data_IF_687989339071
#
_entry.id   IF_687989339071
#
_cell.length_a   1.000
_cell.length_b   1.000
_cell.length_c   1.000
_cell.angle_alpha   90.00
_cell.angle_beta   90.00
_cell.angle_gamma   90.00
#
_symmetry.space_group_name_H-M   'P 1'
#
loop_
_entity.id
_entity.type
_entity.pdbx_description
1 polymer ?
#
# COMPACT_ATOMS: atom_id res chain seq x y z
N UNK A 1 4.52 -9.31 29.96
CA UNK A 1 3.56 -8.00 30.42
C UNK A 1 3.21 -8.42 32.00
N UNK A 2 2.19 -9.12 31.87
CA UNK A 2 1.57 -10.09 33.10
C UNK A 2 1.98 -10.27 34.52
N UNK A 3 3.01 -10.50 34.30
CA UNK A 3 4.29 -10.98 35.43
C UNK A 3 4.26 -9.87 35.76
N UNK A 4 4.65 -8.84 35.04
CA UNK A 4 5.54 -7.87 35.87
C UNK A 4 4.54 -6.58 36.30
N UNK A 5 3.21 -6.61 36.08
CA UNK A 5 2.11 -5.91 36.56
C UNK A 5 1.92 -4.61 35.34
N UNK A 6 2.69 -4.83 33.97
CA UNK A 6 2.91 -3.66 33.21
C UNK A 6 1.65 -3.51 32.05
N UNK A 7 0.66 -5.10 32.44
CA UNK A 7 -0.44 -4.66 31.24
C UNK A 7 -1.26 -3.51 31.10
N UNK A 8 -1.28 -2.62 32.23
CA UNK A 8 -2.35 -1.28 31.98
C UNK A 8 -1.48 -0.18 31.45
N UNK A 9 -0.16 -0.65 31.41
CA UNK A 9 0.35 0.77 30.39
C UNK A 9 1.60 0.13 29.25
N UNK A 10 0.92 -0.94 28.53
CA UNK A 10 1.46 -1.84 27.63
C UNK A 10 0.59 -2.09 26.12
N UNK A 11 0.93 -1.60 25.09
CA UNK A 11 0.07 -2.54 24.02
C UNK A 11 1.38 -2.85 23.16
N UNK A 12 0.82 -4.05 22.57
CA UNK A 12 1.44 -4.99 22.01
C UNK A 12 0.77 -5.53 20.52
N UNK A 13 1.56 -4.73 19.69
CA UNK A 13 1.43 -5.11 18.36
C UNK A 13 1.90 -6.23 17.61
N UNK A 14 1.32 -7.37 16.92
CA UNK A 14 1.93 -8.45 16.14
C UNK A 14 1.63 -8.07 14.45
N UNK A 15 2.66 -8.13 13.48
CA UNK A 15 2.19 -8.34 12.18
C UNK A 15 3.65 -8.53 11.32
N UNK A 16 3.30 -8.13 9.72
CA UNK A 16 4.20 -8.67 8.91
C UNK A 16 4.64 -7.38 8.39
N UNK A 17 5.57 -6.82 8.04
CA UNK A 17 5.78 -5.76 7.07
C UNK A 17 5.26 -5.91 5.52
N UNK A 18 5.15 -7.52 4.99
CA UNK A 18 4.21 -7.21 3.40
C UNK A 18 4.14 -9.26 3.48
N UNK A 19 3.49 -9.94 2.25
CA UNK A 19 2.83 -10.74 2.26
C UNK A 19 4.01 -11.68 2.14
N UNK A 20 3.73 -13.44 1.94
CA UNK A 20 4.39 -14.85 2.10
C UNK A 20 4.98 -14.29 0.86
N UNK A 21 6.54 -14.61 1.48
CA UNK A 21 7.73 -14.51 0.16
C UNK A 21 7.71 -16.11 -0.23
N UNK A 22 6.98 -16.71 -1.14
CA UNK A 22 6.86 -18.06 -1.58
C UNK A 22 7.85 -18.47 -2.21
N UNK A 23 8.88 -17.11 -2.43
CA UNK A 23 10.40 -17.95 -3.39
C UNK A 23 11.02 -19.29 -2.27
N UNK A 24 11.02 -18.16 -0.52
CA UNK A 24 11.96 -19.37 -0.33
C UNK A 24 11.15 -20.10 0.40
N UNK A 25 10.35 -20.94 -0.39
CA UNK A 25 9.47 -21.95 0.64
C UNK A 25 10.51 -22.94 1.26
N UNK A 26 10.29 -23.65 2.27
CA UNK A 26 8.95 -23.95 3.21
C UNK A 26 9.09 -22.67 4.13
N UNK A 27 10.36 -21.74 4.52
CA UNK A 27 10.57 -21.16 5.50
C UNK A 27 8.88 -20.04 5.62
N UNK A 28 8.97 -19.54 4.17
CA UNK A 28 7.66 -18.44 4.21
C UNK A 28 6.34 -18.56 4.49
N UNK A 29 6.12 -20.17 4.06
CA UNK A 29 4.73 -20.34 3.70
C UNK A 29 4.03 -20.07 2.69
N UNK A 30 2.60 -19.67 3.10
CA UNK A 30 1.95 -19.56 1.92
C UNK A 30 0.85 -18.27 2.60
N UNK A 31 -0.17 -17.68 1.67
CA UNK A 31 -0.91 -16.65 2.18
C UNK A 31 -2.53 -17.33 0.99
N UNK A 32 -3.74 -17.07 1.55
CA UNK A 32 -4.83 -17.60 0.94
C UNK A 32 -5.36 -16.49 0.05
N UNK A 33 -4.47 -15.45 0.12
CA UNK A 33 -4.34 -13.86 -1.05
C UNK A 33 -3.44 -14.43 -2.38
N UNK A 34 -4.29 -13.83 -3.57
CA UNK A 34 -3.40 -13.74 -4.95
C UNK A 34 -2.16 -13.64 -4.68
N UNK A 35 -0.92 -14.30 -5.24
CA UNK A 35 0.60 -13.92 -5.72
C UNK A 35 1.31 -14.10 -4.00
N UNK A 36 2.10 -12.99 -4.41
CA UNK A 36 3.55 -13.19 -3.22
C UNK A 36 4.17 -11.68 -2.87
N UNK A 37 4.92 -11.74 -2.29
CA UNK A 37 5.86 -10.80 -2.03
C UNK A 37 5.98 -9.96 -3.10
N UNK A 38 6.71 -8.49 -2.98
CA UNK A 38 6.74 -7.77 -4.13
C UNK A 38 6.25 -7.74 -5.60
N UNK A 39 4.44 -8.03 -4.91
CA UNK A 39 3.54 -7.76 -5.78
C UNK A 39 2.44 -6.61 -5.95
N UNK A 40 1.84 -6.21 -6.43
CA UNK A 40 0.64 -5.06 -6.38
C UNK A 40 -0.89 -5.96 -5.90
N UNK A 41 -0.87 -7.48 -5.90
CA UNK A 41 -1.88 -8.16 -5.63
C UNK A 41 -2.08 -8.12 -3.84
N UNK A 42 -3.13 -8.92 -3.38
CA UNK A 42 -3.82 -8.74 -2.01
C UNK A 42 -2.58 -9.87 -0.95
N UNK A 43 -1.84 -10.57 -1.77
CA UNK A 43 -1.19 -11.74 -1.21
C UNK A 43 0.58 -10.96 -1.26
N UNK A 44 0.89 -10.30 -1.56
CA UNK A 44 1.93 -9.40 -1.61
C UNK A 44 1.64 -8.24 -0.57
N UNK A 45 0.64 -7.95 -0.22
CA UNK A 45 0.49 -6.54 1.04
C UNK A 45 -0.59 -6.81 2.08
N UNK A 46 -1.59 -7.68 1.66
CA UNK A 46 -2.83 -8.17 2.43
C UNK A 46 -2.00 -8.90 3.72
N UNK A 47 -1.54 -8.48 4.92
CA UNK A 47 -1.17 -9.03 5.84
C UNK A 47 -1.86 -9.37 6.85
N UNK A 48 -1.68 -10.72 8.21
CA UNK A 48 -2.37 -10.80 9.70
C UNK A 48 -1.86 -9.37 10.62
N UNK A 49 -2.80 -8.70 11.71
CA UNK A 49 -2.08 -7.87 12.41
C UNK A 49 -3.53 -7.92 13.57
N UNK A 50 -2.58 -8.42 14.54
CA UNK A 50 -3.15 -8.52 16.03
C UNK A 50 -2.79 -7.06 16.92
N UNK A 51 -3.47 -6.73 17.67
CA UNK A 51 -3.57 -5.63 18.41
C UNK A 51 -3.84 -5.95 20.35
N UNK A 52 -3.01 -5.90 21.27
CA UNK A 52 -3.46 -6.33 22.42
C UNK A 52 -2.89 -5.20 23.49
N UNK A 53 -3.80 -4.70 24.43
CA UNK A 53 -3.39 -3.75 25.28
C UNK A 53 -5.25 -3.25 26.16
N UNK A 54 -4.14 -1.99 26.77
CA UNK A 54 -5.56 -1.20 27.78
C UNK A 54 -6.52 -0.71 26.65
N UNK A 55 -8.33 -1.03 26.82
CA UNK A 55 -8.87 -0.54 26.48
C UNK A 55 -9.36 -1.13 25.02
N UNK A 56 -8.42 -2.16 24.29
CA UNK A 56 -8.73 -3.50 23.58
C UNK A 56 -9.60 -4.29 23.60
N UNK A 57 -10.75 -4.69 22.97
CA UNK A 57 -12.01 -5.36 23.44
C UNK A 57 -11.50 -6.69 22.84
N UNK A 58 -11.20 -7.75 24.11
CA UNK A 58 -10.69 -9.34 23.68
C UNK A 58 -11.20 -9.83 22.48
N UNK A 59 -10.90 -10.15 21.48
CA UNK A 59 -11.92 -11.21 20.44
C UNK A 59 -12.62 -10.23 19.41
N UNK A 60 -12.45 -8.91 19.68
CA UNK A 60 -12.64 -8.16 18.54
C UNK A 60 -12.52 -8.03 17.22
N UNK A 61 -12.38 -7.73 16.23
CA UNK A 61 -12.63 -7.91 14.75
C UNK A 61 -12.84 -6.83 14.10
N UNK A 62 -11.48 -6.10 13.01
CA UNK A 62 -12.09 -5.20 12.61
C UNK A 62 -11.33 -5.57 11.17
N UNK A 63 -12.30 -4.68 9.99
CA UNK A 63 -11.68 -4.60 8.49
C UNK A 63 -11.94 -3.59 7.87
N UNK A 64 -11.51 -2.61 8.14
CA UNK A 64 -11.55 -0.96 7.93
C UNK A 64 -9.74 -1.48 7.12
N UNK A 65 -9.70 -0.64 6.35
CA UNK A 65 -8.26 -0.17 5.83
C UNK A 65 -7.34 0.34 7.01
N UNK A 66 -6.07 -0.31 7.25
CA UNK A 66 -5.27 -0.06 8.16
C UNK A 66 -4.02 -0.66 7.67
N UNK A 67 -2.60 -0.01 7.72
CA UNK A 67 -1.36 -0.18 7.27
C UNK A 67 -0.34 -0.10 7.83
N UNK A 68 0.82 -0.44 7.53
CA UNK A 68 1.94 -0.08 8.78
C UNK A 68 2.31 1.42 8.86
N UNK A 69 1.72 2.46 7.79
CA UNK A 69 2.10 4.10 8.02
C UNK A 69 1.12 4.57 8.99
N UNK A 70 0.16 4.12 9.43
CA UNK A 70 -0.53 4.43 10.34
C UNK A 70 -0.12 4.23 11.79
N UNK A 71 1.17 3.53 12.07
CA UNK A 71 1.21 3.13 13.10
C UNK A 71 2.21 4.33 13.85
N UNK A 72 2.73 5.27 13.34
CA UNK A 72 3.29 5.95 13.95
C UNK A 72 2.42 7.58 14.37
N UNK A 73 1.24 7.55 13.87
CA UNK A 73 0.09 8.46 14.16
C UNK A 73 -0.54 7.64 15.57
N UNK A 74 -0.84 6.45 15.36
CA UNK A 74 -1.29 5.95 16.52
C UNK A 74 -0.46 5.45 17.41
N UNK A 75 0.41 5.02 18.02
CA UNK A 75 0.96 5.27 18.72
C UNK A 75 1.82 6.45 19.43
N UNK A 76 1.78 7.64 18.58
CA UNK A 76 1.95 8.93 19.08
C UNK A 76 0.68 9.05 19.97
N UNK A 77 -0.86 8.82 19.19
CA UNK A 77 -1.85 8.80 19.90
C UNK A 77 -2.51 8.15 21.20
N UNK A 78 -1.63 6.86 21.53
CA UNK A 78 -1.91 6.60 22.43
C UNK A 78 -0.60 6.49 23.52
N UNK A 79 0.49 7.26 23.47
CA UNK A 79 1.48 7.44 24.09
C UNK A 79 0.89 9.01 24.42
N UNK A 80 -0.23 9.82 23.86
CA UNK A 80 -0.62 10.95 24.39
C UNK A 80 -0.13 12.24 23.74
N UNK A 81 0.50 11.99 22.71
CA UNK A 81 1.11 13.09 21.95
C UNK A 81 0.73 13.39 20.78
N UNK A 82 1.34 14.08 19.90
CA UNK A 82 1.02 14.21 18.15
C UNK A 82 1.91 13.98 17.61
N UNK A 83 2.29 14.09 16.35
CA UNK A 83 3.10 14.02 15.04
C UNK A 83 3.95 14.67 15.05
N UNK A 84 5.12 15.47 14.89
CA UNK A 84 5.52 16.97 14.90
C UNK A 84 5.99 17.11 13.52
N UNK A 85 5.80 18.56 13.55
CA UNK A 85 5.19 19.39 12.31
C UNK A 85 6.63 19.53 11.32
N UNK A 86 7.18 19.66 11.85
CA UNK A 86 8.69 19.86 11.48
C UNK A 86 10.28 18.58 12.13
N UNK A 87 10.99 18.65 11.05
CA UNK A 87 11.88 17.93 11.49
C UNK A 87 13.68 18.66 12.12
N UNK A 88 14.35 17.52 12.21
CA UNK A 88 15.23 18.08 13.04
C UNK A 88 15.95 19.36 12.85
N UNK A 89 16.12 19.61 11.55
CA UNK A 89 16.64 20.78 10.70
C UNK A 89 15.37 21.69 10.82
N UNK A 90 14.17 21.61 11.13
CA UNK A 90 13.04 22.76 11.18
C UNK A 90 12.74 22.44 10.02
N UNK A 91 12.98 21.69 9.27
CA UNK A 91 12.20 21.71 8.02
C UNK A 91 10.64 21.32 8.16
N UNK A 92 9.39 21.56 7.47
CA UNK A 92 8.38 20.94 7.45
C UNK A 92 8.22 19.89 7.27
N UNK A 93 7.96 18.89 7.54
CA UNK A 93 7.54 17.44 7.87
C UNK A 93 5.69 17.08 7.46
N UNK A 94 5.74 16.01 6.76
CA UNK A 94 3.88 15.47 6.76
C UNK A 94 4.55 14.01 6.77
N UNK A 95 3.31 13.57 7.49
CA UNK A 95 3.13 11.99 7.14
C UNK A 95 2.04 11.27 6.70
N UNK A 96 1.87 10.49 5.81
CA UNK A 96 0.90 9.27 5.52
C UNK A 96 0.12 8.52 6.13
N UNK A 97 0.42 9.36 7.37
CA UNK A 97 -0.10 8.45 8.54
C UNK A 97 -1.16 9.05 9.29
N UNK A 98 -2.26 7.78 9.66
CA UNK A 98 -3.70 7.85 10.40
C UNK A 98 -3.97 7.33 11.70
N UNK A 99 -4.16 8.62 12.85
CA UNK A 99 -4.39 7.77 14.07
C UNK A 99 -5.71 6.80 14.16
N UNK A 100 -5.69 5.63 14.14
CA UNK A 100 -6.47 4.12 14.19
C UNK A 100 -6.44 3.71 15.54
N UNK A 101 -6.31 4.60 16.80
CA UNK A 101 -6.97 4.60 17.62
C UNK A 101 -8.29 3.99 17.79
N UNK A 102 -9.53 4.80 17.57
CA UNK A 102 -10.75 4.45 17.28
C UNK A 102 -10.82 3.05 17.24
N UNK A 103 -10.64 2.73 15.85
CA UNK A 103 -10.74 1.33 15.65
C UNK A 103 -10.21 0.52 16.67
N UNK A 104 -9.13 0.94 16.89
CA UNK A 104 -8.40 -0.32 18.22
C UNK A 104 -9.36 -0.88 18.93
N UNK A 105 -9.87 0.88 19.40
CA UNK A 105 -11.19 1.03 21.07
C UNK A 105 -12.19 0.47 20.49
N UNK A 106 -12.64 0.52 19.09
CA UNK A 106 -14.04 0.39 18.44
C UNK A 106 -15.35 1.37 18.94
N UNK A 107 -14.44 2.73 18.85
CA UNK A 107 -15.08 3.78 19.60
C UNK A 107 -14.78 4.39 17.77
N UNK A 108 -14.78 4.20 16.94
CA UNK A 108 -14.63 4.41 15.55
C UNK A 108 -14.70 4.17 14.00
N UNK A 109 -14.46 4.05 13.04
CA UNK A 109 -14.01 3.83 11.76
C UNK A 109 -12.40 4.33 11.28
N UNK A 110 -12.01 3.37 10.58
CA UNK A 110 -10.71 3.93 9.90
C UNK A 110 -10.65 5.34 9.31
N UNK A 111 -10.20 6.33 9.50
CA UNK A 111 -9.86 7.28 8.83
C UNK A 111 -8.79 7.41 7.28
N UNK A 112 -8.68 6.05 6.95
CA UNK A 112 -8.00 5.41 5.98
C UNK A 112 -9.29 4.93 4.92
N UNK A 113 -9.77 5.72 3.85
CA UNK A 113 -10.70 5.44 3.25
C UNK A 113 -9.50 4.66 1.76
N UNK A 114 -8.82 4.74 1.23
CA UNK A 114 -8.08 4.39 0.23
C UNK A 114 -6.75 3.62 0.43
N UNK A 115 -6.14 2.73 -0.12
CA UNK A 115 -4.72 2.62 -0.22
C UNK A 115 -4.47 2.22 -1.19
N UNK A 116 -2.92 2.46 -1.56
CA UNK A 116 -2.27 2.56 -2.86
C UNK A 116 -0.77 1.79 -2.85
N UNK A 117 -1.04 0.78 -3.64
CA UNK A 117 0.21 -0.25 -3.65
C UNK A 117 1.51 0.07 -4.40
N UNK A 118 2.44 0.06 -3.87
CA UNK A 118 3.41 0.41 -5.13
C UNK A 118 4.50 -0.94 -5.00
N UNK A 119 5.12 -0.89 -6.23
CA UNK A 119 6.32 -1.75 -6.24
C UNK A 119 7.16 -1.12 -6.00
N UNK A 120 8.74 -1.78 -5.65
CA UNK A 120 10.44 -1.26 -5.26
C UNK A 120 9.97 0.01 -6.96
N UNK A 121 10.55 1.64 -6.42
CA UNK A 121 11.18 1.91 -7.33
C UNK A 121 9.89 3.08 -8.15
N UNK A 122 8.81 2.80 -7.66
CA UNK A 122 7.91 3.31 -8.36
C UNK A 122 7.21 4.61 -7.52
N UNK A 123 7.19 5.29 -8.15
CA UNK A 123 6.22 6.74 -7.43
C UNK A 123 4.81 6.76 -8.34
N UNK A 124 4.35 5.66 -8.74
CA UNK A 124 2.92 5.62 -9.49
C UNK A 124 2.35 4.55 -8.94
N UNK A 125 1.43 4.24 -8.44
CA UNK A 125 0.66 3.14 -7.71
C UNK A 125 0.69 2.01 -8.74
N UNK A 126 1.12 0.82 -8.67
CA UNK A 126 0.72 -0.33 -9.36
C UNK A 126 -0.63 -0.98 -9.69
N UNK A 127 -1.74 -0.33 -7.78
CA UNK A 127 -2.96 -0.60 -7.66
C UNK A 127 -3.35 0.65 -6.94
N UNK A 128 -4.64 0.85 -7.43
CA UNK A 128 -5.08 1.66 -5.83
C UNK A 128 -6.58 0.93 -5.58
N UNK A 129 -7.07 0.69 -4.19
CA UNK A 129 -7.91 0.44 -3.71
C UNK A 129 -8.90 1.94 -3.32
N UNK A 130 -9.86 1.49 -3.10
CA UNK A 130 -11.36 2.60 -2.08
C UNK A 130 -12.34 1.52 -1.72
N UNK A 131 -12.30 1.60 -0.92
CA UNK A 131 -12.96 1.03 0.19
C UNK A 131 -13.23 -0.33 -0.20
N UNK A 132 -14.16 -0.98 -0.88
CA UNK A 132 -14.06 -2.39 -1.39
C UNK A 132 -13.54 -2.73 -2.80
N UNK A 133 -12.90 -1.84 -3.24
CA UNK A 133 -12.74 -1.77 -4.82
C UNK A 133 -11.65 -1.57 -4.72
N UNK A 134 -10.33 -2.48 -5.99
CA UNK A 134 -9.33 -2.31 -6.13
C UNK A 134 -9.30 -2.17 -7.62
N UNK A 135 -8.77 -1.41 -8.29
CA UNK A 135 -7.92 -1.44 -9.26
C UNK A 135 -6.64 -1.77 -9.41
N UNK A 136 -6.19 -2.66 -10.15
CA UNK A 136 -4.86 -3.12 -10.48
C UNK A 136 -4.44 -2.38 -12.22
N UNK A 137 -3.29 -1.80 -12.32
CA UNK A 137 -2.70 -1.08 -13.03
C UNK A 137 -1.41 -1.87 -13.81
N UNK A 138 -0.65 -2.29 -12.71
CA UNK A 138 0.65 -3.05 -12.48
C UNK A 138 0.14 -4.33 -12.64
N UNK A 139 0.56 -5.74 -13.85
CA UNK A 139 0.34 -7.08 -13.70
C UNK A 139 1.62 -7.60 -13.13
N UNK A 140 2.32 -7.14 -12.76
CA UNK A 140 3.24 -7.92 -11.73
C UNK A 140 3.17 -8.81 -11.17
N UNK A 141 3.73 -10.17 -11.70
CA UNK A 141 3.17 -11.31 -10.65
C UNK A 141 2.41 -12.01 -11.39
N UNK A 142 1.62 -11.46 -12.72
CA UNK A 142 0.80 -12.01 -13.46
C UNK A 142 1.12 -12.07 -14.98
N UNK A 143 1.03 -13.34 -15.47
CA UNK A 143 2.20 -14.06 -16.89
C UNK A 143 1.16 -13.88 -17.83
N UNK A 144 -0.17 -13.64 -17.16
CA UNK A 144 -1.49 -13.23 -18.25
C UNK A 144 -1.67 -15.17 -18.67
N UNK A 145 -1.06 -15.87 -17.83
CA UNK A 145 -1.59 -17.30 -17.87
C UNK A 145 -1.91 -17.65 -16.65
N UNK A 146 -1.51 -17.22 -15.66
CA UNK A 146 -2.10 -16.77 -14.11
C UNK A 146 -3.47 -16.81 -14.00
N UNK A 147 -4.05 -18.05 -15.04
CA UNK A 147 -5.92 -18.13 -14.95
C UNK A 147 -5.66 -18.86 -13.60
N UNK A 148 -6.33 -18.53 -12.60
CA UNK A 148 -7.05 -18.50 -11.28
C UNK A 148 -6.07 -19.53 -10.72
N UNK A 149 -4.65 -19.98 -10.54
CA UNK A 149 -3.82 -20.41 -10.50
C UNK A 149 -3.52 -19.17 -9.12
N UNK A 150 -3.00 -19.74 -7.99
CA UNK A 150 -2.66 -19.63 -7.17
C UNK A 150 -1.17 -19.20 -7.77
N UNK A 151 -0.92 -17.77 -8.18
CA UNK A 151 0.09 -17.89 -9.58
C UNK A 151 1.71 -17.75 -8.12
N UNK A 152 1.90 -19.48 -7.82
CA UNK A 152 2.82 -19.55 -7.28
C UNK A 152 3.83 -19.49 -8.20
N UNK A 153 4.26 -18.90 -9.20
CA UNK A 153 5.00 -18.87 -9.97
C UNK A 153 6.45 -17.35 -9.43
N UNK A 154 7.26 -18.45 -8.62
CA UNK A 154 8.71 -17.84 -7.79
C UNK A 154 9.40 -16.88 -8.41
N UNK A 155 9.02 -16.72 -9.57
CA UNK A 155 9.83 -15.96 -10.74
C UNK A 155 9.41 -14.48 -10.87
N UNK A 156 7.48 -14.65 -10.45
CA UNK A 156 7.00 -13.45 -10.94
C UNK A 156 6.75 -12.82 -9.58
N UNK A 157 7.50 -12.57 -8.31
CA UNK A 157 7.49 -11.44 -7.40
C UNK A 157 8.02 -10.49 -7.95
N UNK A 158 9.12 -10.03 -6.90
CA UNK A 158 9.98 -8.68 -7.20
C UNK A 158 10.90 -9.46 -7.92
N UNK A 159 11.66 -10.26 -8.46
CA UNK A 159 12.44 -10.93 -9.30
C UNK A 159 11.89 -11.05 -10.55
N UNK A 160 10.57 -10.81 -10.97
CA UNK A 160 9.86 -11.11 -12.10
C UNK A 160 10.83 -10.09 -13.51
N UNK A 161 10.20 -10.45 -14.48
CA UNK A 161 11.42 -10.10 -14.93
C UNK A 161 10.42 -8.62 -16.14
N UNK A 162 9.21 -8.44 -16.03
CA UNK A 162 8.46 -7.50 -16.46
C UNK A 162 7.68 -6.77 -15.95
N UNK A 163 7.39 -5.51 -15.90
CA UNK A 163 6.15 -4.99 -15.54
C UNK A 163 5.38 -4.88 -16.63
N UNK A 164 4.34 -5.64 -16.53
CA UNK A 164 2.89 -4.94 -17.57
C UNK A 164 1.95 -4.45 -16.77
N UNK A 165 2.22 -3.34 -17.71
CA UNK A 165 1.21 -1.94 -17.98
C UNK A 165 -0.20 -2.31 -18.12
N UNK A 166 -0.99 -2.59 -17.79
CA UNK A 166 -2.52 -2.88 -18.37
C UNK A 166 -3.24 -1.78 -19.02
N UNK A 167 -3.76 -1.78 -19.84
CA UNK A 167 -4.45 -1.32 -21.01
C UNK A 167 -5.17 -0.44 -20.38
N UNK A 168 -6.20 -1.71 -19.96
CA UNK A 168 -7.43 -1.13 -18.83
C UNK A 168 -7.06 -2.11 -17.79
N UNK A 169 -6.93 -1.39 -16.50
CA UNK A 169 -6.88 -1.92 -15.49
C UNK A 169 -7.73 -2.86 -14.99
N UNK A 170 -7.29 -4.15 -14.42
CA UNK A 170 -8.23 -5.24 -14.14
C UNK A 170 -9.23 -4.49 -12.70
N UNK A 171 -10.22 -4.89 -12.41
CA UNK A 171 -10.84 -4.24 -10.94
C UNK A 171 -11.50 -5.18 -10.71
N UNK A 172 -11.28 -5.68 -8.87
CA UNK A 172 -12.06 -6.50 -8.08
C UNK A 172 -13.16 -5.79 -6.91
N UNK A 173 -14.11 -6.78 -6.73
CA UNK A 173 -14.53 -6.65 -5.16
C UNK A 173 -14.03 -7.40 -4.19
N UNK A 174 -13.10 -6.53 -3.47
CA UNK A 174 -12.30 -7.47 -2.43
C UNK A 174 -13.06 -7.84 -1.41
N UNK A 175 -14.15 -7.33 -1.33
CA UNK A 175 -15.54 -8.29 -0.33
C UNK A 175 -15.89 -9.87 -0.61
N UNK A 176 -16.45 -9.50 -1.94
CA UNK A 176 -16.74 -10.72 -2.63
C UNK A 176 -15.74 -11.64 -3.02
N UNK A 177 -14.83 -11.27 -3.55
CA UNK A 177 -13.46 -11.69 -3.88
C UNK A 177 -12.03 -11.31 -3.63
N UNK A 178 -11.91 -11.53 -2.25
CA UNK A 178 -10.70 -11.19 -1.86
C UNK A 178 -9.29 -11.91 -2.25
N UNK A 179 -9.79 -12.80 -2.91
CA UNK A 179 -8.35 -13.34 -4.02
C UNK A 179 -8.26 -13.01 -5.26
N UNK A 180 -8.66 -11.86 -5.38
CA UNK A 180 -8.51 -11.42 -6.81
C UNK A 180 -8.78 -12.50 -8.20
N UNK A 181 -9.72 -13.21 -8.01
CA UNK A 181 -9.88 -14.06 -8.81
C UNK A 181 -11.03 -13.66 -10.34
N UNK A 182 -11.92 -12.82 -10.25
CA UNK A 182 -12.62 -12.22 -10.86
C UNK A 182 -12.51 -10.95 -11.27
N UNK A 183 -11.57 -10.43 -12.23
CA UNK A 183 -11.98 -9.41 -12.50
C UNK A 183 -13.36 -8.64 -13.16
N UNK A 184 -13.85 -7.89 -12.67
CA UNK A 184 -15.87 -7.85 -13.04
C UNK A 184 -15.74 -6.74 -14.16
N UNK A 185 -14.26 -6.39 -15.20
CA UNK A 185 -14.96 -5.63 -16.08
C UNK A 185 -16.31 -6.62 -17.23
N UNK A 186 -15.87 -7.45 -17.09
CA UNK A 186 -16.64 -8.76 -18.02
C UNK A 186 -17.92 -9.15 -17.43
N UNK A 187 -18.24 -9.49 -16.05
CA UNK A 187 -19.32 -9.88 -15.08
C UNK A 187 -20.40 -8.67 -15.28
N UNK A 188 -19.98 -7.13 -14.39
CA UNK A 188 -20.55 -6.01 -13.92
C UNK A 188 -19.84 -4.79 -14.70
N UNK A 189 -20.23 -4.02 -15.92
CA UNK A 189 -19.69 -3.20 -16.51
C UNK A 189 -19.88 -1.46 -15.53
N UNK A 190 -21.41 -1.70 -15.38
CA UNK A 190 -21.75 -0.63 -14.39
C UNK A 190 -20.93 -0.29 -13.27
N UNK A 191 -20.81 -1.39 -12.42
CA UNK A 191 -20.29 -1.53 -11.22
C UNK A 191 -19.08 -1.41 -11.50
N UNK A 192 -17.99 -1.75 -12.35
CA UNK A 192 -16.64 -1.62 -12.73
C UNK A 192 -16.56 -0.04 -12.85
N UNK A 193 -17.38 0.79 -13.77
CA UNK A 193 -17.41 2.14 -14.55
C UNK A 193 -17.36 2.88 -12.97
N UNK A 194 -18.36 2.59 -11.83
CA UNK A 194 -18.45 3.40 -10.63
C UNK A 194 -16.43 3.63 -9.67
N UNK A 195 -16.69 1.93 -9.62
CA UNK A 195 -15.55 2.25 -9.16
C UNK A 195 -14.39 2.47 -9.22
N UNK A 196 -14.49 2.22 -10.72
CA UNK A 196 -12.82 3.42 -11.37
C UNK A 196 -12.94 4.90 -11.40
N UNK A 197 -14.23 5.32 -10.97
CA UNK A 197 -14.23 7.11 -10.96
C UNK A 197 -13.91 7.41 -9.46
N UNK A 198 -14.59 6.50 -8.39
CA UNK A 198 -13.50 7.10 -7.07
C UNK A 198 -12.26 6.61 -6.76
N UNK A 199 -11.95 5.74 -7.51
CA UNK A 199 -10.52 5.31 -7.72
C UNK A 199 -9.48 6.23 -8.32
N UNK A 200 -10.11 6.87 -9.54
CA UNK A 200 -9.18 7.77 -10.53
C UNK A 200 -9.39 8.64 -9.52
N UNK A 201 -10.32 9.10 -9.01
CA UNK A 201 -10.34 10.32 -8.22
C UNK A 201 -9.05 10.33 -6.86
N UNK A 202 -8.93 9.53 -5.97
CA UNK A 202 -8.12 8.90 -5.74
C UNK A 202 -6.62 9.07 -5.91
N UNK A 203 -6.36 8.45 -7.09
CA UNK A 203 -5.28 8.01 -7.53
C UNK A 203 -5.05 9.72 -7.89
N UNK A 204 -5.72 10.39 -8.29
CA UNK A 204 -5.27 11.90 -9.10
C UNK A 204 -4.81 12.92 -7.43
N UNK A 205 -5.53 12.54 -6.88
CA UNK A 205 -5.91 13.11 -5.49
C UNK A 205 -3.97 12.62 -4.95
N UNK A 206 -3.63 11.64 -5.03
CA UNK A 206 -2.69 11.35 -4.08
C UNK A 206 -1.33 11.73 -5.35
N UNK A 207 -1.33 12.23 -6.47
CA UNK A 207 -0.52 12.94 -7.62
C UNK A 207 -0.17 14.41 -7.57
N UNK A 208 -1.44 14.73 -6.68
CA UNK A 208 -1.37 16.20 -6.03
C UNK A 208 -0.49 16.69 -5.11
N UNK A 209 -0.66 15.27 -4.08
CA UNK A 209 0.04 15.76 -3.13
C UNK A 209 1.72 15.86 -3.51
N UNK A 210 2.32 15.12 -4.83
CA UNK A 210 3.33 15.40 -5.14
C UNK A 210 3.87 16.45 -5.50
N UNK A 211 2.58 17.07 -5.83
CA UNK A 211 3.27 18.76 -6.19
C UNK A 211 3.63 19.61 -4.98
N UNK A 212 2.05 19.29 -4.10
CA UNK A 212 2.54 20.10 -2.55
C UNK A 212 3.55 19.53 -1.84
N UNK A 213 4.42 18.27 -1.79
CA UNK A 213 4.68 17.90 -1.54
C UNK A 213 6.17 16.98 -2.24
N UNK A 214 6.99 17.00 -2.98
CA UNK A 214 7.96 16.60 -4.10
C UNK A 214 8.78 15.92 -3.53
N UNK A 215 8.40 14.34 -4.07
CA UNK A 215 9.67 13.46 -3.30
C UNK A 215 11.15 13.77 -3.45
N UNK A 216 11.02 13.30 -2.18
CA UNK A 216 12.67 13.91 -1.86
C UNK A 216 13.57 12.69 -2.09
N UNK A 217 14.74 13.16 -2.73
CA UNK A 217 15.69 12.48 -3.05
C UNK A 217 16.15 11.43 -2.04
N UNK A 218 15.94 10.38 -1.50
CA UNK A 218 16.20 9.25 -0.63
C UNK A 218 18.10 9.87 -0.23
N UNK A 219 18.04 10.10 0.81
CA UNK A 219 19.30 10.80 1.80
C UNK A 219 19.86 9.44 2.03
N UNK A 220 20.21 8.36 1.36
CA UNK A 220 21.00 7.06 1.56
C UNK A 220 22.47 7.26 1.27
N UNK A 221 23.29 7.59 2.27
CA UNK A 221 24.91 8.20 1.45
C UNK A 221 25.22 6.52 1.58
N UNK A 222 24.61 5.31 1.86
CA UNK A 222 24.88 4.20 1.21
C UNK A 222 24.73 3.56 0.26
N UNK A 223 23.26 3.96 -0.40
CA UNK A 223 23.51 3.50 -2.10
C UNK A 223 23.80 4.01 -2.79
N UNK A 224 24.80 3.62 -3.72
CA UNK A 224 25.10 4.43 -4.84
C UNK A 224 24.54 3.67 -5.99
N UNK A 225 23.74 2.43 -5.85
CA UNK A 225 23.38 1.62 -6.70
C UNK A 225 22.80 2.64 -8.07
N UNK A 226 22.97 1.95 -9.20
CA UNK A 226 21.88 2.42 -10.73
C UNK A 226 20.69 3.02 -10.41
N UNK A 227 20.45 4.40 -10.74
CA UNK A 227 18.52 4.15 -11.04
C UNK A 227 18.57 3.01 -11.98
N UNK A 228 17.71 2.24 -12.13
CA UNK A 228 17.50 1.56 -13.27
C UNK A 228 16.70 2.39 -14.42
N UNK A 229 16.86 1.98 -15.62
CA UNK A 229 16.78 2.67 -16.38
C UNK A 229 15.08 2.80 -16.30
N UNK A 230 14.03 1.37 -16.14
CA UNK A 230 12.84 1.62 -15.37
C UNK A 230 12.25 2.22 -14.79
N UNK A 231 13.10 2.42 -13.77
CA UNK A 231 12.84 3.36 -12.56
C UNK A 231 12.59 5.23 -13.23
N UNK A 232 13.85 5.37 -14.28
CA UNK A 232 13.80 6.34 -14.79
C UNK A 232 12.61 6.67 -15.27
N UNK A 233 12.88 6.08 -16.85
CA UNK A 233 11.47 5.94 -17.49
C UNK A 233 9.72 5.96 -17.02
N UNK A 234 9.92 5.52 -15.28
CA UNK A 234 8.64 5.89 -14.71
C UNK A 234 8.68 7.27 -14.63
N UNK A 235 9.76 7.50 -13.84
CA UNK A 235 9.44 8.80 -13.23
C UNK A 235 8.88 9.91 -14.58
N UNK A 236 9.45 9.71 -15.75
CA UNK A 236 9.39 10.06 -16.82
C UNK A 236 7.91 10.43 -17.42
N UNK A 237 7.20 9.50 -16.88
CA UNK A 237 5.70 8.94 -17.42
C UNK A 237 4.70 9.46 -16.46
N UNK A 238 5.47 9.48 -15.28
CA UNK A 238 4.76 9.91 -14.52
C UNK A 238 4.62 11.62 -14.46
N UNK A 239 5.58 12.80 -14.87
CA UNK A 239 6.43 13.79 -15.01
C UNK A 239 5.17 14.15 -16.18
N UNK A 240 4.87 13.33 -17.59
CA UNK A 240 4.79 13.85 -18.52
C UNK A 240 2.61 13.75 -18.43
N UNK A 241 2.37 12.75 -18.01
CA UNK A 241 1.13 12.68 -17.38
C UNK A 241 0.62 14.03 -16.71
N UNK A 242 1.44 14.14 -15.51
CA UNK A 242 1.40 15.85 -14.79
C UNK A 242 1.19 16.95 -15.55
N UNK A 243 2.20 16.90 -16.49
CA UNK A 243 2.36 18.05 -17.13
C UNK A 243 1.50 17.98 -18.16
N UNK A 244 0.71 17.63 -18.78
CA UNK A 244 -0.73 17.19 -19.50
C UNK A 244 -1.41 17.31 -19.35
N UNK A 245 -1.70 17.76 -17.93
CA UNK A 245 -2.53 18.04 -16.59
C UNK A 245 -2.23 19.60 -16.34
N UNK A 246 -1.50 20.29 -16.78
CA UNK A 246 -1.00 21.58 -16.75
C UNK A 246 0.17 21.34 -15.13
N UNK A 247 0.00 20.25 -14.51
CA UNK A 247 0.73 20.33 -13.27
C UNK A 247 2.01 20.13 -13.40
N UNK A 248 3.34 21.29 -13.32
CA UNK A 248 4.88 21.21 -13.39
C UNK A 248 5.48 20.73 -11.99
N UNK A 249 5.73 19.41 -12.07
CA UNK A 249 6.68 18.90 -11.14
C UNK A 249 7.62 20.08 -10.89
N UNK A 250 7.89 20.51 -9.63
CA UNK A 250 9.89 21.25 -9.02
C UNK A 250 10.70 20.09 -9.38
N UNK A 251 10.94 19.42 -10.16
CA UNK A 251 12.01 18.58 -10.73
C UNK A 251 13.27 19.12 -10.49
N UNK A 252 14.46 18.67 -9.46
CA UNK A 252 15.64 19.41 -9.66
C UNK A 252 16.40 18.97 -10.67
N UNK A 253 16.46 19.51 -11.54
CA UNK A 253 17.19 19.74 -12.77
C UNK A 253 19.18 19.22 -12.46
N UNK A 254 18.89 18.18 -12.82
CA UNK A 254 20.00 16.95 -12.92
C UNK A 254 21.49 18.10 -13.22
N UNK A 255 22.35 17.84 -12.27
CA UNK A 255 23.25 18.24 -12.31
C UNK A 255 24.07 16.87 -12.20
#
# INVERSE_FOLDING_TARGET
VRRLGLEKNTYVFWTTDNGAWQDVYPDAGYTPFRSTKGTDREGGNRVPAIAWGPGIKPGSRNYDILGGLDFMATFAALGGTTLPTRDRAGQPIIFDSYDMSPVLFGTGKSARTSWFYFTEDELSPGAARVGNYKAVFNLRGDDGQATGALAVDTNLGWKGPNKYVATVPQVFDLWQDPQERYDIFMTNWTERTWALVGINQAVQDLMKTYVKYPPRKLQSETYTGPITISAYERLQNVRDQLAKQGIALPWPSGN
#
